data_IF_023254287532
#
_entry.id   IF_023254287532
#
_cell.length_a   1.000
_cell.length_b   1.000
_cell.length_c   1.000
_cell.angle_alpha   90.00
_cell.angle_beta   90.00
_cell.angle_gamma   90.00
#
_symmetry.space_group_name_H-M   'P 1'
#
loop_
_entity.id
_entity.type
_entity.pdbx_description
1 polymer ?
#
# COMPACT_ATOMS: atom_id res chain seq x y z
N UNK A 1 -8.08 -6.48 -11.74
CA UNK A 1 -9.58 -6.72 -10.59
C UNK A 1 -10.88 -7.20 -10.80
N UNK A 2 -11.21 -8.30 -10.23
CA UNK A 2 -12.59 -8.98 -10.41
C UNK A 2 -13.84 -7.69 -10.18
N UNK A 3 -14.72 -8.22 -10.52
CA UNK A 3 -16.13 -7.79 -10.10
C UNK A 3 -16.59 -7.79 -8.70
N UNK A 4 -16.18 -8.57 -7.74
CA UNK A 4 -15.86 -8.16 -6.29
C UNK A 4 -14.98 -7.12 -5.84
N UNK A 5 -14.16 -6.47 -6.75
CA UNK A 5 -12.98 -5.29 -6.20
C UNK A 5 -11.85 -6.15 -5.49
N UNK A 6 -12.12 -7.25 -5.46
CA UNK A 6 -10.71 -8.66 -5.09
C UNK A 6 -9.46 -8.55 -6.31
N UNK A 7 -8.25 -8.24 -5.94
CA UNK A 7 -7.37 -8.55 -7.04
C UNK A 7 -7.04 -9.89 -6.20
N UNK A 8 -6.81 -10.98 -7.22
CA UNK A 8 -6.07 -12.35 -7.43
C UNK A 8 -4.91 -12.97 -7.73
N UNK A 9 -4.05 -13.95 -7.08
CA UNK A 9 -2.94 -14.08 -7.65
C UNK A 9 -2.35 -13.73 -9.22
N UNK A 10 -3.14 -13.54 -9.98
CA UNK A 10 -3.27 -13.15 -10.95
C UNK A 10 -2.77 -11.95 -11.46
N UNK A 11 -3.35 -11.29 -10.74
CA UNK A 11 -3.10 -9.73 -11.03
C UNK A 11 -1.44 -9.50 -10.33
N UNK A 12 -1.21 -10.12 -9.72
CA UNK A 12 0.43 -10.00 -9.11
C UNK A 12 1.48 -10.30 -10.16
N UNK A 13 2.54 -9.07 -10.72
CA UNK A 13 4.16 -9.68 -11.09
C UNK A 13 4.64 -9.74 -10.36
N UNK A 14 5.60 -10.49 -10.89
CA UNK A 14 7.10 -10.96 -9.83
C UNK A 14 7.79 -10.45 -10.60
N UNK A 15 9.32 -9.86 -10.09
CA UNK A 15 10.51 -9.04 -10.91
C UNK A 15 10.85 -7.80 -10.43
N UNK A 16 11.36 -7.24 -11.21
CA UNK A 16 12.01 -5.60 -10.31
C UNK A 16 11.54 -4.86 -10.67
N UNK A 17 10.43 -4.19 -9.03
CA UNK A 17 10.04 -3.04 -9.46
C UNK A 17 11.01 -2.25 -9.52
N UNK A 18 11.55 -1.17 -10.15
CA UNK A 18 12.50 0.16 -10.46
C UNK A 18 11.65 1.09 -9.44
N UNK A 19 11.42 1.07 -7.88
CA UNK A 19 11.26 1.93 -6.86
C UNK A 19 11.85 1.35 -5.57
N UNK A 20 12.42 2.50 -5.24
CA UNK A 20 13.48 2.89 -4.05
C UNK A 20 12.43 3.06 -2.80
N UNK A 21 12.33 1.83 -1.83
CA UNK A 21 11.74 1.86 -0.85
C UNK A 21 11.95 3.45 0.19
N UNK A 22 13.22 3.56 0.41
CA UNK A 22 13.50 4.74 0.77
C UNK A 22 13.09 5.93 0.92
N UNK A 23 12.90 6.60 -0.46
CA UNK A 23 12.64 7.47 -0.97
C UNK A 23 10.87 7.46 -0.53
N UNK A 24 10.14 6.30 0.07
CA UNK A 24 9.17 6.87 0.19
C UNK A 24 8.66 6.86 2.00
N UNK A 25 7.92 7.74 2.30
CA UNK A 25 7.71 8.14 3.70
C UNK A 25 6.55 8.12 4.72
N UNK A 26 6.82 7.67 5.85
CA UNK A 26 5.09 7.59 6.30
C UNK A 26 4.26 9.15 6.06
N UNK A 27 3.34 8.99 6.02
CA UNK A 27 2.87 10.91 7.03
C UNK A 27 2.86 11.10 8.25
N UNK A 28 3.26 12.47 8.15
CA UNK A 28 3.57 13.02 9.85
C UNK A 28 2.67 13.95 10.45
N UNK A 29 1.18 13.98 9.26
CA UNK A 29 -0.02 14.51 9.43
C UNK A 29 -0.48 13.88 11.10
N UNK A 30 -1.19 14.89 11.71
CA UNK A 30 -1.84 14.33 13.28
C UNK A 30 -3.44 14.98 12.78
N UNK A 31 -4.16 14.12 13.50
CA UNK A 31 -5.45 14.25 12.85
C UNK A 31 -6.36 13.27 12.37
N UNK A 32 -7.68 14.31 11.42
CA UNK A 32 -8.11 13.61 10.07
C UNK A 32 -7.74 14.45 8.92
N UNK A 33 -7.07 13.25 7.99
CA UNK A 33 -6.43 13.98 7.27
C UNK A 33 -6.78 12.93 5.54
N UNK A 34 -6.87 13.71 4.08
CA UNK A 34 -7.23 12.85 3.20
C UNK A 34 -6.17 12.77 2.58
N UNK A 35 -5.54 11.57 1.97
CA UNK A 35 -4.77 11.66 0.92
C UNK A 35 -5.09 10.93 -0.42
N UNK A 36 -4.44 11.88 -1.40
CA UNK A 36 -5.19 11.37 -2.72
C UNK A 36 -3.54 11.07 -3.68
N UNK A 37 -4.13 9.86 -4.27
CA UNK A 37 -2.41 9.21 -5.07
C UNK A 37 -2.99 8.32 -6.11
N UNK A 38 -1.66 8.04 -6.92
CA UNK A 38 -1.71 6.79 -7.78
C UNK A 38 -0.75 6.15 -6.84
N UNK A 39 -1.65 4.33 -6.37
CA UNK A 39 -0.98 3.45 -6.13
C UNK A 39 0.59 2.85 -7.06
N UNK A 40 0.89 3.19 -6.50
CA UNK A 40 2.54 2.80 -7.12
C UNK A 40 2.92 1.23 -7.15
N UNK A 41 2.51 0.74 -5.53
CA UNK A 41 3.15 -1.06 -5.78
C UNK A 41 2.60 -1.15 -4.24
N UNK A 42 1.72 -1.96 -4.27
CA UNK A 42 1.46 -3.18 -3.08
C UNK A 42 2.07 -4.33 -2.75
N UNK A 43 2.31 -4.24 -1.41
CA UNK A 43 3.52 -6.01 -1.30
C UNK A 43 3.18 -6.17 0.44
N UNK A 44 3.64 -7.11 0.88
CA UNK A 44 3.11 -7.97 1.92
C UNK A 44 4.79 -7.94 2.44
N UNK A 45 4.84 -6.97 3.40
CA UNK A 45 6.03 -6.81 4.11
C UNK A 45 6.14 -7.92 5.13
N UNK A 46 6.83 -7.90 6.51
CA UNK A 46 7.42 -8.90 7.67
C UNK A 46 6.26 -8.49 8.68
N UNK A 47 5.95 -9.14 9.25
CA UNK A 47 4.79 -9.91 10.08
C UNK A 47 3.16 -9.74 9.50
N UNK A 48 3.29 -9.99 8.17
CA UNK A 48 2.24 -9.90 7.57
C UNK A 48 1.08 -8.33 7.39
N UNK A 49 2.36 -7.33 7.56
CA UNK A 49 2.02 -6.38 7.24
C UNK A 49 1.87 -5.63 5.53
N UNK A 50 0.36 -5.57 5.26
CA UNK A 50 0.52 -5.17 3.55
C UNK A 50 1.05 -3.75 3.60
N UNK A 51 1.88 -3.38 2.91
CA UNK A 51 2.37 -1.99 2.30
C UNK A 51 2.08 -1.49 1.29
N UNK A 52 1.54 0.05 1.39
CA UNK A 52 1.24 0.51 -0.01
C UNK A 52 2.55 1.46 0.28
N UNK A 53 2.61 1.75 -1.27
CA UNK A 53 4.06 2.77 -1.52
C UNK A 53 2.80 3.56 -2.34
N UNK A 54 2.47 4.70 -2.52
CA UNK A 54 1.80 6.39 -2.82
C UNK A 54 2.67 7.37 -3.45
N UNK A 55 2.20 7.57 -4.75
CA UNK A 55 2.51 9.19 -5.11
C UNK A 55 1.16 9.96 -4.87
N UNK A 56 1.65 10.40 -4.52
CA UNK A 56 0.21 11.37 -4.01
C UNK A 56 0.29 12.27 -5.02
N UNK A 57 -0.86 13.32 -5.18
CA UNK A 57 -1.16 14.18 -6.48
C UNK A 57 -0.44 15.77 -5.66
N UNK A 58 -0.25 15.81 -4.49
CA UNK A 58 0.36 16.97 -4.06
C UNK A 58 2.19 16.94 -3.88
N UNK A 59 2.28 15.69 -4.66
CA UNK A 59 3.82 15.45 -5.38
C UNK A 59 5.07 15.16 -4.24
N UNK A 60 4.28 13.94 -3.32
CA UNK A 60 5.01 13.37 -1.81
C UNK A 60 4.55 12.03 -2.17
N UNK A 61 6.26 11.20 -1.80
CA UNK A 61 6.18 10.01 -1.92
C UNK A 61 5.88 9.21 -0.28
N UNK A 62 4.73 8.18 -0.49
CA UNK A 62 4.02 7.67 1.22
C UNK A 62 4.08 6.67 0.99
N UNK A 63 4.66 6.01 2.42
CA UNK A 63 3.84 4.87 2.56
C UNK A 63 3.08 4.66 3.71
N UNK A 64 2.35 3.12 3.47
CA UNK A 64 1.19 3.38 4.43
C UNK A 64 1.82 1.59 4.66
N UNK A 65 1.06 1.47 5.71
CA UNK A 65 1.45 -0.26 6.77
C UNK A 65 -0.04 -0.67 7.81
N UNK A 66 -0.95 -0.99 6.75
CA UNK A 66 -1.74 -1.93 6.89
C UNK A 66 -1.87 -3.28 7.88
N UNK A 67 -2.28 -3.41 9.10
CA UNK A 67 -2.47 -4.85 9.75
C UNK A 67 -3.61 -5.60 9.23
N UNK A 68 -2.87 -6.56 8.64
CA UNK A 68 -4.22 -7.51 8.25
C UNK A 68 -5.31 -7.33 7.28
N UNK A 69 -5.30 -6.23 6.68
CA UNK A 69 -6.56 -5.54 5.69
C UNK A 69 -6.36 -6.87 4.46
N UNK A 70 -6.62 -7.99 4.59
CA UNK A 70 -6.58 -8.64 3.07
C UNK A 70 -7.28 -8.42 1.95
N UNK A 71 -8.78 -7.68 2.48
CA UNK A 71 -9.67 -7.31 1.95
C UNK A 71 -9.24 -6.34 0.92
N UNK A 72 -8.15 -5.53 0.94
CA UNK A 72 -7.28 -4.35 0.23
C UNK A 72 -5.99 -4.91 -0.86
N UNK A 73 -5.95 -6.01 -0.61
CA UNK A 73 -4.70 -6.60 -1.82
C UNK A 73 -5.05 -8.44 -0.70
N UNK A 74 -4.56 -9.48 -1.42
CA UNK A 74 -4.67 -10.88 -1.27
C UNK A 74 -3.70 -11.16 -0.86
N UNK A 75 -3.55 -11.76 0.29
CA UNK A 75 -2.15 -12.60 0.94
C UNK A 75 -1.42 -13.60 -0.18
N UNK A 76 -0.58 -13.58 -0.12
CA UNK A 76 0.45 -14.55 -0.86
C UNK A 76 0.44 -15.62 -0.07
N UNK A 77 0.73 -16.69 -1.29
CA UNK A 77 0.09 -17.97 -0.69
C UNK A 77 1.38 -18.55 -0.25
N UNK A 78 1.81 -18.93 0.94
CA UNK A 78 2.67 -19.47 1.87
C UNK A 78 3.84 -18.23 1.99
N UNK A 79 3.57 -17.51 3.54
CA UNK A 79 4.00 -17.35 4.21
C UNK A 79 6.10 -16.87 4.02
N UNK A 80 6.34 -16.59 2.93
CA UNK A 80 7.62 -16.02 2.16
C UNK A 80 7.83 -14.93 2.80
N UNK A 81 8.17 -14.05 3.55
CA UNK A 81 8.55 -12.49 3.97
C UNK A 81 9.50 -11.91 2.79
N UNK A 82 8.90 -10.82 2.46
CA UNK A 82 8.94 -10.38 1.10
C UNK A 82 9.47 -8.86 1.12
N UNK A 83 10.76 -9.30 0.48
CA UNK A 83 11.80 -7.94 0.25
C UNK A 83 11.96 -7.48 -1.02
N UNK A 84 10.90 -6.04 -1.23
CA UNK A 84 10.84 -5.34 -2.22
C UNK A 84 12.08 -5.05 -2.83
N UNK A 85 13.30 -4.75 -2.28
CA UNK A 85 14.50 -4.69 -3.21
C UNK A 85 15.20 -6.00 -3.50
N UNK A 86 14.69 -6.87 -3.30
CA UNK A 86 14.79 -8.53 -4.15
C UNK A 86 13.73 -8.70 -5.14
N UNK A 87 13.95 -9.39 -5.93
CA UNK A 87 13.50 -9.82 -7.35
C UNK A 87 12.52 -10.82 -7.27
N UNK A 88 12.14 -11.07 -5.42
CA UNK A 88 11.48 -12.03 -5.42
C UNK A 88 9.93 -11.81 -4.58
N UNK A 89 9.22 -10.30 -5.00
CA UNK A 89 8.14 -9.67 -4.53
C UNK A 89 6.91 -9.52 -5.17
N UNK A 90 5.91 -10.18 -4.99
CA UNK A 90 4.56 -10.37 -5.62
C UNK A 90 3.95 -8.42 -5.17
N UNK A 91 4.04 -8.27 -6.25
CA UNK A 91 2.94 -6.53 -5.97
C UNK A 91 2.44 -6.61 -7.44
N UNK A 92 1.01 -5.44 -7.07
CA UNK A 92 0.07 -5.24 -7.48
C UNK A 92 0.72 -3.59 -7.78
N UNK A 93 1.01 -3.31 -9.20
CA UNK A 93 1.37 -1.94 -9.75
C UNK A 93 -0.15 -1.92 -10.19
N UNK A 94 -1.35 -1.76 -10.12
CA UNK A 94 -2.43 -1.43 -10.85
C UNK A 94 -2.44 0.06 -11.53
N UNK A 95 -1.35 0.85 -10.66
CA UNK A 95 -1.35 2.43 -11.33
C UNK A 95 -3.24 3.04 -10.65
N UNK A 96 -3.79 2.58 -9.84
CA UNK A 96 -5.14 2.84 -9.72
C UNK A 96 -4.89 3.92 -8.83
N UNK A 97 -6.08 5.19 -9.38
CA UNK A 97 -5.95 6.50 -8.38
C UNK A 97 -6.40 5.66 -7.31
N UNK A 98 -6.77 6.20 -5.85
CA UNK A 98 -6.73 6.05 -4.20
C UNK A 98 -7.02 7.26 -3.87
N UNK A 99 -8.06 7.25 -2.64
CA UNK A 99 -8.73 8.16 -1.90
C UNK A 99 -8.06 7.51 -0.22
N UNK A 100 -7.29 7.98 0.50
CA UNK A 100 -7.41 7.32 1.85
C UNK A 100 -7.60 8.68 2.96
N UNK A 101 -8.65 8.08 3.63
CA UNK A 101 -8.68 8.92 4.66
C UNK A 101 -8.34 8.03 6.24
N UNK A 102 -7.05 8.75 6.48
CA UNK A 102 -6.36 8.98 7.66
C UNK A 102 -6.96 9.61 9.16
N UNK A 103 -6.66 8.63 10.00
CA UNK A 103 -6.52 9.27 11.51
C UNK A 103 -5.50 9.08 12.08
N UNK A 104 -4.35 9.97 12.73
CA UNK A 104 -3.35 9.88 13.70
C UNK A 104 -3.47 10.98 14.85
N UNK A 105 -3.28 10.37 15.89
CA UNK A 105 -3.54 10.72 17.21
C UNK A 105 -2.40 11.71 17.56
N UNK A 106 -1.73 13.00 17.84
CA UNK A 106 -0.43 13.61 18.61
C UNK A 106 0.47 12.97 18.58
N UNK A 107 0.25 11.91 19.46
CA UNK A 107 1.64 11.13 19.60
C UNK A 107 1.37 9.56 19.25
N UNK A 108 0.49 9.55 18.41
CA UNK A 108 0.17 8.19 17.94
C UNK A 108 1.76 7.89 16.94
N UNK A 109 2.33 6.31 16.99
CA UNK A 109 3.64 6.24 15.74
C UNK A 109 2.83 5.58 15.01
N UNK A 110 1.42 5.62 14.99
CA UNK A 110 0.69 4.15 13.87
C UNK A 110 -0.05 5.51 13.46
N UNK A 111 -0.37 5.58 11.87
CA UNK A 111 -1.50 6.08 11.22
C UNK A 111 -2.56 5.28 11.47
N UNK A 112 -3.85 5.61 11.33
CA UNK A 112 -5.21 4.64 11.22
C UNK A 112 -5.95 4.61 9.73
N UNK A 113 -6.14 3.91 8.68
CA UNK A 113 -6.63 4.29 7.97
C UNK A 113 -8.01 3.34 8.46
N UNK A 114 -8.84 5.19 7.94
CA UNK A 114 -10.23 4.88 8.05
C UNK A 114 -11.35 4.29 6.86
N UNK A 115 -10.77 5.26 5.86
CA UNK A 115 -12.06 4.70 4.50
C UNK A 115 -10.24 4.26 3.14
N UNK A 116 -10.90 3.80 2.44
CA UNK A 116 -10.24 3.53 1.09
C UNK A 116 -11.23 3.29 0.01
N UNK A 117 -10.36 4.58 -1.00
CA UNK A 117 -11.88 4.49 -2.26
C UNK A 117 -10.85 4.52 -3.52
N UNK A 118 -11.07 3.33 -4.78
CA UNK A 118 -10.44 3.57 -5.80
C UNK A 118 -10.97 3.87 -6.51
N UNK A 119 -11.01 5.26 -7.35
CA UNK A 119 -11.53 6.27 -7.79
C UNK A 119 -11.38 4.63 -9.51
N UNK A 120 -12.17 5.07 -10.23
CA UNK A 120 -12.08 4.38 -11.49
C UNK A 120 -12.30 4.98 -12.49
#
# INVERSE_FOLDING_TARGET
MNSDGIFNNADFRKGDITVNRSDYVFPEESGVFVIEGVTVCRYWGKRKNLILLLDSLDGRKLKFSFWSNTKYCCEPSRSREVDVEKESVRYLKDGSSIILTCEKSKDAKITRIRNIEIKK
#
